data_IF_321881863845
#
_entry.id   IF_321881863845
#
_cell.length_a   1.000
_cell.length_b   1.000
_cell.length_c   1.000
_cell.angle_alpha   90.00
_cell.angle_beta   90.00
_cell.angle_gamma   90.00
#
_symmetry.space_group_name_H-M   'P 1'
#
loop_
_entity.id
_entity.type
_entity.pdbx_description
1 polymer ?
#
# COMPACT_ATOMS: atom_id res chain seq x y z
N UNK A 1 13.32 2.49 -13.69
CA UNK A 1 13.52 3.44 -12.20
C UNK A 1 12.56 3.21 -11.41
N UNK A 2 12.78 2.86 -10.06
CA UNK A 2 11.82 1.66 -9.05
C UNK A 2 10.86 3.15 -8.74
N UNK A 3 9.87 2.69 -8.52
CA UNK A 3 8.73 3.06 -7.71
C UNK A 3 8.16 2.77 -6.79
N UNK A 4 8.26 3.57 -5.49
CA UNK A 4 8.17 3.58 -3.76
C UNK A 4 6.53 4.22 -3.51
N UNK A 5 5.66 3.36 -3.53
CA UNK A 5 4.60 3.82 -2.49
C UNK A 5 4.68 3.60 -1.31
N UNK A 6 4.90 4.73 -0.22
CA UNK A 6 5.55 4.35 1.14
C UNK A 6 4.30 4.63 1.63
N UNK A 7 3.31 5.14 1.54
CA UNK A 7 1.98 4.80 2.21
C UNK A 7 1.00 3.33 2.09
N UNK A 8 1.79 2.90 1.26
CA UNK A 8 1.48 1.16 1.57
C UNK A 8 3.02 0.13 1.69
N UNK A 9 3.98 1.00 1.90
CA UNK A 9 4.54 0.18 1.96
C UNK A 9 5.27 -0.37 0.76
N UNK A 10 5.29 -0.51 -0.68
CA UNK A 10 5.14 -0.91 -1.64
C UNK A 10 6.60 0.02 -2.58
N UNK A 11 7.34 -1.16 -3.19
CA UNK A 11 8.12 -0.86 -4.55
C UNK A 11 7.94 -1.66 -5.54
N UNK A 12 8.25 -1.23 -6.64
CA UNK A 12 8.24 -1.86 -7.84
C UNK A 12 8.81 -1.55 -9.34
N UNK A 13 9.42 -2.38 -9.86
CA UNK A 13 10.04 -1.80 -10.81
C UNK A 13 9.11 -2.35 -12.41
N UNK A 14 8.38 -1.12 -13.05
CA UNK A 14 7.78 -1.57 -14.22
C UNK A 14 8.24 -2.01 -15.56
N UNK A 15 9.62 -2.14 -15.54
CA UNK A 15 10.70 -2.45 -15.98
C UNK A 15 11.08 -4.07 -16.03
N UNK A 16 11.54 -4.05 -15.17
CA UNK A 16 11.95 -5.43 -14.95
C UNK A 16 11.00 -6.57 -15.46
N UNK A 17 11.86 -7.42 -16.22
CA UNK A 17 10.52 -8.38 -17.19
C UNK A 17 11.82 -10.04 -16.67
N UNK A 18 11.11 -10.84 -15.57
CA UNK A 18 11.92 -12.30 -15.76
C UNK A 18 12.22 -12.83 -17.47
N UNK A 19 13.38 -13.05 -17.89
CA UNK A 19 13.36 -13.82 -19.32
C UNK A 19 12.29 -15.47 -18.60
N UNK A 20 11.74 -15.75 -19.60
CA UNK A 20 10.88 -17.08 -19.72
C UNK A 20 11.36 -18.02 -20.66
N UNK A 21 12.45 -17.78 -21.09
CA UNK A 21 12.43 -18.58 -22.13
C UNK A 21 14.13 -19.74 -22.14
N UNK A 22 14.37 -19.38 -21.03
CA UNK A 22 16.18 -20.05 -21.06
C UNK A 22 16.38 -20.39 -19.69
N UNK A 23 16.14 -19.65 -18.39
CA UNK A 23 17.13 -19.13 -17.19
C UNK A 23 16.45 -20.77 -16.46
N UNK A 24 17.55 -21.17 -15.56
CA UNK A 24 16.72 -22.55 -15.11
C UNK A 24 15.82 -21.85 -13.84
N UNK A 25 15.66 -22.59 -12.93
CA UNK A 25 14.57 -22.84 -11.88
C UNK A 25 15.98 -21.57 -10.42
N UNK A 26 16.95 -22.05 -10.29
CA UNK A 26 17.80 -21.54 -9.68
C UNK A 26 18.43 -20.37 -9.75
N UNK A 27 18.69 -20.08 -11.19
CA UNK A 27 18.94 -18.79 -11.62
C UNK A 27 17.68 -17.90 -12.01
N UNK A 28 16.39 -17.84 -11.62
CA UNK A 28 15.35 -17.79 -11.55
C UNK A 28 14.76 -16.83 -9.68
N UNK A 29 15.75 -18.13 -9.08
CA UNK A 29 15.23 -18.09 -7.37
C UNK A 29 16.56 -16.59 -7.15
N UNK A 30 17.56 -16.51 -8.44
CA UNK A 30 18.68 -15.59 -7.71
C UNK A 30 18.28 -14.77 -7.92
N UNK A 31 17.94 -14.20 -9.31
CA UNK A 31 17.49 -12.80 -10.22
C UNK A 31 16.17 -12.49 -9.41
N UNK A 32 15.41 -13.36 -8.43
CA UNK A 32 14.34 -12.77 -7.79
C UNK A 32 14.64 -11.83 -6.20
N UNK A 33 15.80 -12.63 -5.73
CA UNK A 33 16.38 -12.57 -4.61
C UNK A 33 16.65 -11.51 -4.73
N UNK A 34 17.92 -11.21 -6.30
CA UNK A 34 18.47 -10.28 -6.03
C UNK A 34 17.82 -8.63 -6.28
N UNK A 35 16.81 -9.16 -7.14
CA UNK A 35 15.62 -7.79 -7.82
C UNK A 35 14.69 -7.33 -6.22
N UNK A 36 14.58 -8.08 -5.64
CA UNK A 36 13.73 -8.17 -3.94
C UNK A 36 14.35 -7.04 -3.02
N UNK A 37 15.89 -7.79 -2.84
CA UNK A 37 16.88 -6.84 -2.32
C UNK A 37 16.88 -5.41 -2.64
N UNK A 38 17.27 -5.29 -3.97
CA UNK A 38 17.11 -3.72 -4.52
C UNK A 38 15.82 -2.87 -4.19
N UNK A 39 14.60 -3.76 -4.38
CA UNK A 39 13.32 -2.99 -3.74
C UNK A 39 12.83 -2.56 -2.63
N UNK A 40 13.85 -3.91 -1.60
CA UNK A 40 13.14 -3.23 -0.14
C UNK A 40 14.34 -2.19 0.27
N UNK A 41 15.34 -2.31 -0.38
CA UNK A 41 16.26 -1.41 0.39
C UNK A 41 16.08 -0.21 -0.36
N UNK A 42 15.60 0.32 -1.77
CA UNK A 42 14.85 1.55 -2.10
C UNK A 42 13.68 1.83 -0.77
N UNK A 43 12.99 0.69 -0.25
CA UNK A 43 11.61 1.15 0.46
C UNK A 43 12.61 1.62 1.66
N UNK A 44 13.09 0.71 2.43
CA UNK A 44 14.26 1.01 3.31
C UNK A 44 14.79 2.42 3.76
N UNK A 45 15.40 3.11 2.60
CA UNK A 45 16.03 4.22 2.20
C UNK A 45 15.30 5.47 2.16
N UNK A 46 13.75 5.14 1.83
CA UNK A 46 13.27 6.31 1.41
C UNK A 46 12.38 6.22 3.25
N UNK A 47 11.72 4.81 3.50
CA UNK A 47 11.59 4.92 5.13
C UNK A 47 12.38 5.55 6.26
N UNK A 48 13.68 5.24 6.24
CA UNK A 48 14.63 6.34 7.24
C UNK A 48 15.25 7.39 7.20
N UNK A 49 14.77 8.02 6.36
CA UNK A 49 14.73 9.54 5.78
C UNK A 49 13.62 10.19 6.35
N UNK A 50 12.24 9.40 6.74
CA UNK A 50 11.21 10.19 7.35
C UNK A 50 11.93 10.50 8.40
N UNK A 51 11.09 11.90 9.09
CA UNK A 51 11.31 12.08 10.36
C UNK A 51 10.36 11.18 11.21
N UNK A 52 11.57 10.59 12.98
CA UNK A 52 10.51 10.09 13.83
C UNK A 52 10.43 10.70 14.56
N UNK A 53 9.26 10.76 15.26
CA UNK A 53 8.40 10.76 16.52
C UNK A 53 9.19 10.31 18.30
N UNK A 54 9.59 10.35 19.13
CA UNK A 54 9.27 9.19 20.40
C UNK A 54 8.07 8.97 21.07
N UNK A 55 7.77 8.06 21.09
CA UNK A 55 6.38 7.03 21.79
C UNK A 55 7.32 5.88 22.63
N UNK A 56 5.52 5.79 23.42
CA UNK A 56 5.81 5.03 24.79
C UNK A 56 6.63 3.85 24.34
N UNK A 57 6.35 3.02 22.76
CA UNK A 57 6.47 1.80 22.25
C UNK A 57 7.48 2.04 21.49
N UNK A 58 8.03 3.37 21.43
CA UNK A 58 9.37 3.71 20.77
C UNK A 58 9.31 4.75 19.76
N UNK A 59 10.48 4.20 18.50
CA UNK A 59 10.15 5.44 17.68
C UNK A 59 9.28 5.34 16.71
N UNK A 60 8.23 6.08 16.30
CA UNK A 60 6.91 6.47 14.88
C UNK A 60 7.48 7.10 14.27
N UNK A 61 7.04 6.67 12.97
CA UNK A 61 6.98 7.65 11.42
C UNK A 61 5.78 7.50 11.41
N UNK A 62 5.58 8.95 10.73
CA UNK A 62 4.38 9.11 9.89
C UNK A 62 4.42 8.69 8.65
N UNK A 63 3.48 8.00 8.26
CA UNK A 63 3.29 7.84 6.80
C UNK A 63 2.67 8.50 5.73
N UNK A 64 3.18 8.84 4.57
CA UNK A 64 1.74 9.85 3.87
C UNK A 64 1.03 8.69 2.97
N UNK A 65 0.13 9.50 3.12
CA UNK A 65 -1.06 8.77 2.29
C UNK A 65 -0.74 7.55 1.45
N UNK A 66 -1.62 6.88 1.20
CA UNK A 66 -1.25 5.84 -0.13
C UNK A 66 -1.78 6.25 -1.90
N UNK A 67 -0.43 6.01 -2.47
CA UNK A 67 -0.71 6.65 -3.86
C UNK A 67 -1.85 5.51 -4.81
N UNK A 68 -1.27 4.27 -4.71
CA UNK A 68 -2.24 3.42 -5.23
C UNK A 68 -3.60 3.27 -4.72
N UNK A 69 -5.02 4.04 -5.47
CA UNK A 69 -5.92 4.08 -5.07
C UNK A 69 -6.49 2.77 -5.33
N UNK A 70 -7.33 1.79 -4.32
CA UNK A 70 -7.71 0.44 -4.35
C UNK A 70 -9.33 0.73 -4.54
N UNK A 71 -10.06 -0.18 -5.22
CA UNK A 71 -11.24 -0.20 -4.49
C UNK A 71 -11.91 -0.82 -3.41
N UNK A 72 -12.94 0.16 -2.74
CA UNK A 72 -13.41 0.31 -1.64
C UNK A 72 -14.51 -1.02 -1.66
N UNK A 73 -14.45 -1.79 -0.36
CA UNK A 73 -15.37 -3.06 -0.71
C UNK A 73 -16.46 -3.06 -0.34
N UNK A 74 -17.10 -1.86 0.44
CA UNK A 74 -18.51 -1.36 0.56
C UNK A 74 -18.62 0.18 -0.58
N UNK A 75 -19.53 1.00 -0.93
CA UNK A 75 -20.24 1.64 -1.51
C UNK A 75 -20.16 2.37 0.12
N UNK A 76 -19.76 3.85 -0.06
CA UNK A 76 -19.90 5.28 0.44
C UNK A 76 -21.18 5.41 1.24
N UNK A 77 -21.27 5.00 2.59
CA UNK A 77 -22.72 5.28 2.83
C UNK A 77 -23.19 6.58 2.63
N UNK A 78 -23.55 7.42 1.65
CA UNK A 78 -24.55 8.39 1.32
C UNK A 78 -25.66 8.72 2.28
N UNK A 79 -25.74 10.04 3.13
CA UNK A 79 -26.73 10.42 3.71
C UNK A 79 -27.75 9.95 2.78
N UNK A 80 -28.71 8.78 3.18
CA UNK A 80 -30.23 8.30 2.36
C UNK A 80 -31.14 9.33 2.98
N UNK A 81 -31.64 10.31 2.80
CA UNK A 81 -32.57 10.93 3.12
C UNK A 81 -33.85 10.21 3.03
N UNK A 82 -34.05 9.03 2.59
CA UNK A 82 -35.21 8.27 2.73
C UNK A 82 -35.20 7.58 3.39
N UNK A 83 -33.99 6.84 4.96
CA UNK A 83 -33.87 6.35 4.90
C UNK A 83 -34.29 7.03 6.55
N UNK A 84 -34.08 8.53 6.15
CA UNK A 84 -34.16 9.99 7.29
C UNK A 84 -35.52 9.76 7.29
N UNK A 85 -36.42 10.02 6.75
CA UNK A 85 -37.68 10.18 6.32
C UNK A 85 -38.94 9.00 6.40
N UNK A 86 -38.16 7.52 6.66
CA UNK A 86 -38.43 6.44 7.08
C UNK A 86 -38.60 5.67 8.64
N UNK A 87 -37.66 6.67 9.05
CA UNK A 87 -37.25 6.47 10.52
C UNK A 87 -38.14 7.68 11.64
N UNK A 88 -38.28 8.80 10.76
CA UNK A 88 -39.21 9.73 11.34
C UNK A 88 -40.96 9.30 11.76
N UNK A 89 -41.24 8.37 10.53
CA UNK A 89 -42.73 8.76 10.94
C UNK A 89 -43.27 7.17 11.10
N UNK A 90 -42.07 6.01 11.26
CA UNK A 90 -42.76 5.15 12.18
C UNK A 90 -42.62 5.01 13.63
N UNK A 91 -41.61 6.50 13.95
CA UNK A 91 -41.76 6.59 15.87
C UNK A 91 -42.78 7.18 16.32
N UNK A 92 -43.61 7.75 15.34
CA UNK A 92 -44.85 8.56 16.21
C UNK A 92 -46.35 7.68 15.58
N UNK A 93 -46.00 6.32 15.77
CA UNK A 93 -47.40 5.87 15.91
C UNK A 93 -47.97 5.10 17.31
#
# INVERSE_FOLDING_TARGET
MEMVDLGHLMAFDPTHQFSSLSSSREELVENCLQKGRELVQAVANALFSLPSTEDLDGPIVKLPPPTKKRPRVKHVKSHCLVCYYWHREHIVS
#
